data_IF_260826332915
#
_entry.id   IF_260826332915
#
_cell.length_a   1.000
_cell.length_b   1.000
_cell.length_c   1.000
_cell.angle_alpha   90.00
_cell.angle_beta   90.00
_cell.angle_gamma   90.00
#
_symmetry.space_group_name_H-M   'P 1'
#
loop_
_entity.id
_entity.type
_entity.pdbx_description
1 polymer ?
#
# COMPACT_ATOMS: atom_id res chain seq x y z
N UNK A 1 13.18 15.55 -23.73
CA UNK A 1 13.10 14.73 -23.53
C UNK A 1 13.50 14.88 -21.83
N UNK A 2 11.87 14.57 -21.30
CA UNK A 2 12.07 14.09 -19.89
C UNK A 2 11.02 13.23 -19.44
N UNK A 3 11.24 12.73 -17.98
CA UNK A 3 10.94 12.18 -17.19
C UNK A 3 11.35 10.50 -17.45
N UNK A 4 11.76 9.79 -16.28
CA UNK A 4 11.62 10.20 -15.05
C UNK A 4 12.68 8.88 -14.23
N UNK A 5 13.51 9.59 -13.45
CA UNK A 5 14.10 8.72 -12.38
C UNK A 5 13.00 7.92 -11.39
N UNK A 6 12.77 7.14 -11.58
CA UNK A 6 12.07 6.40 -11.06
C UNK A 6 12.16 4.57 -11.14
N UNK A 7 13.57 4.35 -11.08
CA UNK A 7 13.90 3.48 -11.15
C UNK A 7 13.59 2.45 -10.66
N UNK A 8 12.36 2.66 -9.57
CA UNK A 8 11.50 1.58 -8.71
C UNK A 8 11.35 0.20 -9.67
N UNK A 9 11.83 -1.14 -8.87
CA UNK A 9 11.59 -2.11 -9.49
C UNK A 9 10.14 -2.23 -10.23
N UNK A 10 10.11 -3.07 -11.46
CA UNK A 10 8.90 -3.48 -12.35
C UNK A 10 7.79 -3.67 -11.28
N UNK A 11 6.20 -2.89 -12.15
CA UNK A 11 5.11 -3.37 -11.62
C UNK A 11 4.42 -5.02 -11.07
N UNK A 12 4.23 -5.45 -9.85
CA UNK A 12 4.39 -7.16 -10.16
C UNK A 12 2.82 -7.01 -9.94
N UNK A 13 2.07 -7.49 -10.98
CA UNK A 13 0.65 -7.50 -10.68
C UNK A 13 0.49 -9.08 -10.32
N UNK A 14 -1.01 -9.02 -9.48
CA UNK A 14 -1.61 -10.80 -8.98
C UNK A 14 -2.86 -10.12 -9.28
N UNK A 15 -3.50 -10.79 -10.21
CA UNK A 15 -5.36 -10.67 -9.96
C UNK A 15 -5.80 -9.37 -9.73
N UNK A 16 -5.99 -9.20 -9.19
CA UNK A 16 -6.70 -7.44 -8.59
C UNK A 16 -5.40 -6.81 -7.92
N UNK A 17 -4.57 -7.35 -7.54
CA UNK A 17 -3.35 -6.00 -7.07
C UNK A 17 -2.37 -6.25 -8.03
N UNK A 18 -1.60 -4.98 -7.70
CA UNK A 18 -0.47 -4.44 -7.79
C UNK A 18 0.74 -4.03 -7.31
N UNK A 19 1.68 -4.31 -7.13
CA UNK A 19 2.80 -3.70 -5.88
C UNK A 19 4.15 -3.31 -7.03
N UNK A 20 4.78 -2.21 -6.29
CA UNK A 20 6.05 -2.09 -7.20
C UNK A 20 6.90 -1.24 -5.75
N UNK A 21 8.01 -2.05 -5.73
CA UNK A 21 9.25 -1.47 -4.86
C UNK A 21 9.87 -0.38 -5.60
N UNK A 22 9.66 0.72 -4.52
CA UNK A 22 10.57 1.92 -5.13
C UNK A 22 12.02 1.57 -4.35
N UNK A 23 13.04 2.85 -5.08
CA UNK A 23 13.80 3.07 -4.70
C UNK A 23 14.12 3.29 -3.00
N UNK A 24 15.05 3.03 -2.01
CA UNK A 24 14.91 3.44 -0.56
C UNK A 24 14.67 2.84 -0.01
N UNK A 25 13.82 1.57 -0.84
CA UNK A 25 12.58 0.40 0.60
C UNK A 25 11.29 0.75 0.37
N UNK A 26 10.56 1.94 -0.16
CA UNK A 26 9.14 2.18 -0.54
C UNK A 26 8.51 0.89 -0.78
N UNK A 27 6.90 0.59 -1.00
CA UNK A 27 6.45 -0.44 -1.14
C UNK A 27 5.24 0.52 -1.90
N UNK A 28 4.73 0.59 -3.42
CA UNK A 28 3.66 1.14 -3.49
C UNK A 28 2.61 -0.29 -4.24
N UNK A 29 1.54 -0.17 -3.28
CA UNK A 29 0.31 -1.06 -3.49
C UNK A 29 -0.81 -0.27 -4.20
N UNK A 30 -1.28 -1.33 -5.47
CA UNK A 30 -2.59 -0.38 -5.46
C UNK A 30 -3.59 -1.78 -6.09
N UNK A 31 -5.07 -1.91 -6.01
CA UNK A 31 -5.76 -2.70 -5.96
C UNK A 31 -6.79 -2.34 -6.26
N UNK A 32 -7.03 -2.65 -7.72
CA UNK A 32 -8.46 -2.50 -9.06
C UNK A 32 -9.44 -3.22 -8.62
N UNK A 33 -10.34 -2.73 -7.97
CA UNK A 33 -11.72 -2.86 -7.72
C UNK A 33 -11.99 -2.94 -6.21
N UNK A 34 -12.38 -2.28 -6.04
CA UNK A 34 -13.67 -1.83 -4.60
C UNK A 34 -14.72 -2.61 -4.18
N UNK A 35 -13.72 -3.82 -3.13
CA UNK A 35 -15.15 -5.02 -2.72
C UNK A 35 -15.30 -3.95 -1.15
N UNK A 36 -16.76 -3.99 -0.76
CA UNK A 36 -17.18 -3.50 0.09
C UNK A 36 -16.72 -4.64 1.31
N UNK A 37 -16.22 -5.50 1.28
CA UNK A 37 -15.99 -6.85 2.42
C UNK A 37 -14.59 -6.67 2.77
N UNK A 38 -14.01 -6.05 3.35
CA UNK A 38 -13.08 -5.69 3.69
C UNK A 38 -12.05 -6.72 4.43
N UNK A 39 -12.64 -8.06 4.89
CA UNK A 39 -12.09 -9.03 5.10
C UNK A 39 -11.10 -10.12 4.14
N UNK A 40 -11.90 -9.44 2.73
CA UNK A 40 -11.06 -10.27 1.77
C UNK A 40 -9.93 -9.66 1.09
N UNK A 41 -9.78 -8.62 1.60
CA UNK A 41 -8.16 -7.69 1.34
C UNK A 41 -6.95 -8.39 2.10
N UNK A 42 -7.34 -8.79 3.35
CA UNK A 42 -6.10 -9.65 3.94
C UNK A 42 -5.81 -10.64 3.62
N UNK A 43 -6.84 -11.56 3.37
CA UNK A 43 -5.63 -13.05 3.18
C UNK A 43 -5.03 -12.46 1.41
N UNK A 44 -5.83 -11.86 0.35
CA UNK A 44 -5.62 -11.70 -0.48
C UNK A 44 -4.08 -11.06 -0.45
N UNK A 45 -3.95 -9.88 -0.26
CA UNK A 45 -2.43 -8.93 0.14
C UNK A 45 -1.75 -10.21 0.67
N UNK A 46 -1.64 -10.62 1.96
CA UNK A 46 -0.63 -11.43 2.46
C UNK A 46 0.03 -12.93 1.82
N UNK A 47 -1.29 -13.19 0.88
CA UNK A 47 -0.55 -13.84 -0.28
C UNK A 47 -0.13 -13.52 -1.12
N UNK A 48 -0.31 -12.15 -1.67
CA UNK A 48 0.36 -11.62 -2.99
C UNK A 48 2.11 -10.93 -2.26
N UNK A 49 1.86 -10.61 -1.28
CA UNK A 49 3.29 -10.06 -0.34
C UNK A 49 4.10 -11.43 -0.72
N UNK A 50 3.43 -13.01 -0.02
CA UNK A 50 4.03 -14.01 0.54
C UNK A 50 4.68 -14.59 -0.65
N UNK A 51 4.01 -14.90 -2.08
CA UNK A 51 3.77 -15.67 -3.16
C UNK A 51 4.82 -14.72 -4.08
N UNK A 52 4.04 -13.58 -4.26
CA UNK A 52 4.63 -12.94 -5.49
C UNK A 52 5.70 -11.91 -5.43
N UNK A 53 5.67 -11.21 -3.96
CA UNK A 53 6.70 -9.96 -3.96
C UNK A 53 7.33 -10.20 -2.61
N UNK A 54 8.03 -11.73 -3.41
CA UNK A 54 9.32 -11.97 -1.87
C UNK A 54 11.13 -11.09 -1.82
N UNK A 55 10.91 -10.26 -2.87
CA UNK A 55 11.80 -9.26 -3.05
C UNK A 55 12.07 -7.86 -2.10
N UNK A 56 10.61 -7.84 -1.46
CA UNK A 56 10.71 -6.80 -0.25
C UNK A 56 11.11 -7.56 0.77
N UNK A 57 12.35 -6.84 1.86
CA UNK A 57 12.90 -7.05 2.55
C UNK A 57 12.22 -6.67 3.66
N UNK A 58 12.15 -6.67 5.17
CA UNK A 58 11.80 -6.50 5.83
C UNK A 58 12.23 -6.04 6.47
N UNK A 59 12.51 -4.15 6.66
CA UNK A 59 13.56 -2.92 7.45
C UNK A 59 12.99 -2.43 8.73
N UNK A 60 13.83 -2.40 9.43
CA UNK A 60 13.61 -1.70 10.70
C UNK A 60 13.98 0.13 10.17
N UNK A 61 12.49 0.58 11.29
CA UNK A 61 12.74 1.79 10.68
C UNK A 61 11.53 2.45 10.44
N UNK A 62 11.23 3.70 10.85
CA UNK A 62 9.91 4.99 10.35
C UNK A 62 9.27 4.39 9.64
N UNK A 63 7.74 4.14 8.98
CA UNK A 63 7.09 4.20 7.73
C UNK A 63 5.99 5.20 7.55
N UNK A 64 5.99 5.67 6.74
CA UNK A 64 4.88 6.66 6.22
C UNK A 64 3.82 5.63 5.69
N UNK A 65 3.02 5.52 5.80
CA UNK A 65 1.72 4.75 4.88
C UNK A 65 0.71 5.53 4.53
N UNK A 66 0.23 5.52 3.49
CA UNK A 66 -0.99 6.41 2.89
C UNK A 66 -1.74 5.51 2.09
N UNK A 67 -2.84 5.44 2.51
CA UNK A 67 -4.12 5.01 2.07
C UNK A 67 -5.25 5.55 1.27
N UNK A 68 -5.30 5.57 0.38
CA UNK A 68 -6.69 6.15 -0.51
C UNK A 68 -6.83 5.68 -1.04
N UNK A 69 -8.49 5.43 -0.87
CA UNK A 69 -9.93 4.79 -1.14
C UNK A 69 -10.26 5.20 -2.69
N UNK A 70 -10.53 4.81 -3.81
CA UNK A 70 -11.26 5.91 -4.87
C UNK A 70 -12.61 4.80 -4.61
N UNK A 71 -13.65 6.00 -5.01
CA UNK A 71 -15.15 4.86 -5.17
C UNK A 71 -15.77 5.94 -6.13
N UNK A 72 -16.71 5.34 -6.80
CA UNK A 72 -17.51 5.84 -8.13
C UNK A 72 -18.94 6.16 -7.15
N UNK A 73 -19.55 7.34 -7.58
CA UNK A 73 -20.61 7.30 -7.16
C UNK A 73 -21.01 7.68 -5.70
N UNK A 74 -22.09 7.08 -4.75
CA UNK A 74 -22.25 7.09 -3.25
C UNK A 74 -20.80 6.33 -2.35
N UNK A 75 -20.27 7.24 -1.12
CA UNK A 75 -19.34 6.80 -0.61
C UNK A 75 -19.83 5.54 -0.06
N UNK A 76 -19.23 3.83 -0.13
CA UNK A 76 -19.80 2.53 0.80
C UNK A 76 -19.65 3.12 1.85
N UNK A 77 -20.73 2.37 3.24
CA UNK A 77 -20.89 2.06 4.27
C UNK A 77 -19.51 1.21 4.33
N UNK A 78 -18.60 1.67 4.01
CA UNK A 78 -16.95 0.81 4.70
C UNK A 78 -16.14 1.86 5.54
N UNK A 79 -16.08 1.17 6.71
CA UNK A 79 -14.81 1.41 7.32
C UNK A 79 -13.25 1.60 7.08
N UNK A 80 -12.48 3.06 6.72
CA UNK A 80 -11.55 3.30 6.07
C UNK A 80 -10.64 2.65 7.36
N UNK A 81 -11.13 2.66 8.48
CA UNK A 81 -10.21 2.36 9.77
C UNK A 81 -9.53 0.88 9.48
N UNK A 82 -11.17 0.17 9.62
CA UNK A 82 -10.76 -1.49 8.99
C UNK A 82 -10.12 -1.78 7.52
N UNK A 83 -10.29 -1.31 7.43
CA UNK A 83 -9.85 -1.10 5.44
C UNK A 83 -8.06 -0.84 5.80
N UNK A 84 -8.05 0.26 6.31
CA UNK A 84 -6.59 0.16 6.75
C UNK A 84 -5.87 -0.68 7.89
N UNK A 85 -7.01 -0.67 8.74
CA UNK A 85 -5.98 -1.77 9.86
C UNK A 85 -5.78 -3.41 8.95
N UNK A 86 -6.84 -3.68 8.00
CA UNK A 86 -6.68 -4.81 7.11
C UNK A 86 -5.18 -5.08 6.31
N UNK A 87 -5.04 -3.77 5.82
CA UNK A 87 -4.29 -3.82 4.52
C UNK A 87 -2.80 -3.36 5.29
N UNK A 88 -2.62 -2.90 6.53
CA UNK A 88 -1.43 -2.62 7.42
C UNK A 88 -1.14 -3.99 7.98
N UNK A 89 -1.87 -4.85 8.39
CA UNK A 89 -1.45 -6.26 8.82
C UNK A 89 -1.39 -7.09 7.55
N UNK A 90 -1.62 -6.91 6.18
CA UNK A 90 -0.94 -7.44 5.39
C UNK A 90 0.49 -7.17 4.72
N UNK A 91 0.69 -5.81 4.93
CA UNK A 91 1.71 -5.24 5.05
C UNK A 91 2.69 -5.53 5.56
N UNK A 92 2.45 -5.87 7.01
CA UNK A 92 3.22 -6.50 8.34
C UNK A 92 3.91 -7.56 8.32
N UNK A 93 4.79 -8.14 8.10
CA UNK A 93 5.41 -9.09 8.21
C UNK A 93 6.04 -9.47 7.03
N UNK A 94 5.69 -8.59 6.24
CA UNK A 94 6.39 -8.20 4.36
C UNK A 94 7.34 -7.51 3.87
N UNK A 95 7.04 -6.20 4.86
CA UNK A 95 7.34 -4.67 4.35
C UNK A 95 7.99 -4.16 5.45
N UNK A 96 7.37 -4.29 6.64
CA UNK A 96 8.07 -3.95 8.06
C UNK A 96 7.70 -5.45 9.31
N UNK A 97 8.90 -5.00 10.21
CA UNK A 97 8.46 -6.13 11.15
C UNK A 97 7.04 -6.16 11.77
N UNK A 98 6.88 -5.05 12.18
CA UNK A 98 5.90 -4.37 13.17
C UNK A 98 5.34 -3.36 13.02
N UNK A 99 3.78 -3.49 13.36
CA UNK A 99 3.03 -2.10 12.68
C UNK A 99 3.44 -0.74 13.54
N UNK A 100 4.38 -1.05 14.77
CA UNK A 100 4.93 -0.05 15.98
C UNK A 100 5.69 0.72 14.90
N UNK A 101 6.23 0.29 13.69
CA UNK A 101 7.28 1.34 12.56
C UNK A 101 6.50 1.75 12.00
N UNK A 102 5.26 2.29 12.17
CA UNK A 102 4.17 2.90 11.29
C UNK A 102 4.11 4.48 11.76
N UNK A 103 5.09 5.44 11.81
CA UNK A 103 5.21 6.71 12.23
C UNK A 103 4.44 7.61 12.05
N UNK A 104 3.61 7.18 10.77
CA UNK A 104 2.47 8.19 9.83
C UNK A 104 1.49 6.90 9.35
N UNK A 105 0.38 7.18 10.07
CA UNK A 105 -0.99 6.53 8.93
C UNK A 105 -1.96 7.58 8.29
N UNK A 106 -2.04 7.84 7.23
CA UNK A 106 -3.08 8.83 6.48
C UNK A 106 -3.94 7.94 5.45
N UNK A 107 -5.45 8.07 5.93
CA UNK A 107 -6.19 7.54 5.17
C UNK A 107 -7.36 8.51 4.44
N UNK A 108 -7.55 8.27 3.44
CA UNK A 108 -8.45 9.46 2.53
C UNK A 108 -9.39 8.62 2.08
N UNK A 109 -10.29 9.02 1.78
CA UNK A 109 -11.69 8.88 0.58
C UNK A 109 -11.33 9.76 -0.41
N UNK A 110 -11.53 9.40 -1.88
CA UNK A 110 -11.71 10.28 -2.88
C UNK A 110 -13.06 9.73 -3.35
N UNK A 111 -13.70 10.51 -3.99
CA UNK A 111 -14.72 9.72 -5.04
C UNK A 111 -14.04 10.28 -6.21
N UNK A 112 -13.63 8.98 -7.36
CA UNK A 112 -12.98 8.92 -8.51
C UNK A 112 -13.53 7.86 -9.45
N UNK A 113 -13.53 8.31 -10.39
CA UNK A 113 -13.95 7.80 -11.93
C UNK A 113 -13.88 6.05 -11.74
N UNK A 114 -12.92 5.51 -11.18
CA UNK A 114 -12.78 4.25 -10.74
C UNK A 114 -12.82 3.97 -9.02
N UNK A 115 -13.13 2.93 -8.56
CA UNK A 115 -13.06 1.72 -7.95
C UNK A 115 -12.24 0.83 -7.39
N UNK A 116 -11.16 1.68 -6.27
CA UNK A 116 -10.05 0.96 -6.08
C UNK A 116 -9.45 1.32 -4.91
N UNK A 117 -8.27 1.01 -4.34
CA UNK A 117 -7.84 1.13 -3.15
C UNK A 117 -6.22 1.40 -3.67
N UNK A 118 -5.65 2.43 -3.19
CA UNK A 118 -4.06 2.67 -3.39
C UNK A 118 -3.55 2.61 -2.00
N UNK A 119 -2.69 2.41 -1.65
CA UNK A 119 -1.58 2.30 -0.42
C UNK A 119 -0.50 2.33 -1.38
N UNK A 120 0.31 3.40 -0.47
CA UNK A 120 1.72 3.92 -0.65
C UNK A 120 2.27 3.93 0.80
N UNK A 121 3.40 2.87 1.22
CA UNK A 121 4.16 2.99 1.78
C UNK A 121 5.67 3.84 1.91
N UNK A 122 5.97 4.51 2.32
CA UNK A 122 7.36 5.08 2.10
C UNK A 122 8.10 5.13 3.59
N UNK A 123 9.39 4.86 3.58
CA UNK A 123 10.43 4.55 4.62
C UNK A 123 10.81 6.38 5.04
N UNK A 124 9.95 6.68 5.94
CA UNK A 124 10.20 7.89 6.55
C UNK A 124 11.77 8.54 6.92
N UNK A 125 12.63 7.89 6.96
CA UNK A 125 13.52 8.10 6.54
C UNK A 125 13.94 8.49 5.47
N UNK A 126 14.11 9.99 4.78
CA UNK A 126 15.39 10.72 4.45
C UNK A 126 14.79 12.42 4.54
N UNK A 127 15.25 12.50 5.74
CA UNK A 127 15.79 13.97 6.05
C UNK A 127 17.28 13.83 5.01
N UNK A 128 17.29 14.85 3.72
CA UNK A 128 18.42 15.00 3.54
C UNK A 128 18.70 16.81 4.11
N UNK A 129 19.20 16.51 5.72
CA UNK A 129 20.23 17.60 5.75
C UNK A 129 20.93 18.21 4.75
N UNK A 130 20.61 19.36 4.37
CA UNK A 130 21.80 20.15 3.43
C UNK A 130 21.18 21.29 3.54
#
# INVERSE_FOLDING_TARGET
MVGSEDEGRPWVRSGKVRARLREGGGVELRVDGLTTQTKYYKPLVREFFRKTFQDVRPRWGDFEVHIRMEFMGDPPWMDLDNLAKALLDSACGAVFHDDSQVSRLLVERVQGDREGVWMKVSPACQTPQG
#
